data_IF_477392516294
#
_entry.id   IF_477392516294
#
_cell.length_a   1.000
_cell.length_b   1.000
_cell.length_c   1.000
_cell.angle_alpha   90.00
_cell.angle_beta   90.00
_cell.angle_gamma   90.00
#
_symmetry.space_group_name_H-M   'P 1'
#
loop_
_entity.id
_entity.type
_entity.pdbx_description
1 polymer ?
#
# COMPACT_ATOMS: atom_id res chain seq x y z
N UNK A 1 -5.64 4.12 16.98
CA UNK A 1 -5.59 5.21 16.24
C UNK A 1 -4.86 4.41 14.56
N UNK A 2 -5.55 4.18 13.40
CA UNK A 2 -4.30 3.60 13.15
C UNK A 2 -2.59 4.30 12.72
N UNK A 3 -2.12 3.73 13.16
CA UNK A 3 -0.39 4.12 13.45
C UNK A 3 0.27 4.48 12.19
N UNK A 4 0.31 4.49 11.16
CA UNK A 4 0.97 4.45 9.91
C UNK A 4 1.66 5.55 10.08
N UNK A 5 3.21 5.44 10.36
CA UNK A 5 4.45 6.02 10.75
C UNK A 5 5.21 6.39 9.05
N UNK A 6 6.14 6.93 8.98
CA UNK A 6 7.31 7.27 8.13
C UNK A 6 8.22 6.85 8.80
N UNK A 7 8.79 5.78 8.15
CA UNK A 7 9.80 4.78 8.71
C UNK A 7 9.27 3.29 9.09
N UNK A 8 7.86 3.28 9.01
CA UNK A 8 7.13 1.92 9.81
C UNK A 8 7.94 1.05 8.14
N UNK A 9 8.35 -0.22 8.86
CA UNK A 9 8.04 -1.95 8.06
C UNK A 9 7.29 -1.55 7.41
N UNK A 10 7.33 -2.65 6.08
CA UNK A 10 6.22 -3.23 5.43
C UNK A 10 6.75 -4.72 5.12
N UNK A 11 5.87 -5.27 4.59
CA UNK A 11 5.74 -6.53 3.84
C UNK A 11 4.92 -6.59 2.15
N UNK A 12 6.08 -6.66 1.28
CA UNK A 12 5.03 -6.47 -0.36
C UNK A 12 5.33 -8.03 -0.76
N UNK A 13 4.17 -8.16 -1.17
CA UNK A 13 3.84 -9.86 -1.96
C UNK A 13 3.46 -9.03 -3.09
N UNK A 14 4.73 -9.78 -4.35
CA UNK A 14 4.19 -9.31 -5.49
C UNK A 14 2.94 -10.29 -6.15
N UNK A 15 1.86 -10.36 -6.93
CA UNK A 15 1.32 -11.22 -7.41
C UNK A 15 1.93 -11.88 -8.08
N UNK A 16 1.71 -13.18 -8.15
CA UNK A 16 2.08 -14.14 -8.87
C UNK A 16 4.04 -14.78 -8.53
N UNK A 17 4.16 -13.91 -7.53
CA UNK A 17 5.81 -14.66 -6.49
C UNK A 17 5.20 -15.21 -5.28
N UNK A 18 5.68 -16.35 -5.19
CA UNK A 18 5.86 -16.65 -3.50
C UNK A 18 6.28 -15.90 -2.56
N UNK A 19 7.85 -15.15 -3.24
CA UNK A 19 8.74 -13.99 -2.46
C UNK A 19 8.13 -13.02 -1.93
N UNK A 20 7.99 -12.66 -0.93
CA UNK A 20 7.99 -11.53 -0.23
C UNK A 20 8.95 -10.33 -0.30
N UNK A 21 9.16 -9.21 -0.32
CA UNK A 21 9.86 -8.05 -0.53
C UNK A 21 9.91 -7.19 0.52
N UNK A 22 10.74 -6.99 1.29
CA UNK A 22 10.92 -5.55 2.61
C UNK A 22 10.85 -4.21 1.94
N UNK A 23 10.08 -3.72 2.20
CA UNK A 23 9.62 -2.14 2.31
C UNK A 23 9.54 -1.45 3.61
N UNK A 24 9.23 0.00 3.24
CA UNK A 24 9.60 0.61 4.22
C UNK A 24 8.74 1.83 3.86
N UNK A 25 8.19 2.64 4.77
CA UNK A 25 7.10 3.77 4.29
C UNK A 25 8.08 4.60 4.21
N UNK A 26 7.69 5.32 2.65
CA UNK A 26 8.72 6.53 3.10
C UNK A 26 8.25 7.82 2.71
N UNK A 27 6.97 7.78 2.40
CA UNK A 27 6.00 9.13 2.69
C UNK A 27 4.49 8.60 2.64
N UNK A 28 3.85 9.39 3.22
CA UNK A 28 2.18 9.20 3.41
C UNK A 28 2.15 11.11 2.88
N UNK A 29 0.88 10.75 2.62
CA UNK A 29 0.05 11.67 1.50
C UNK A 29 -0.44 12.35 2.54
N UNK A 30 -0.51 13.66 3.05
CA UNK A 30 -1.04 14.65 3.78
C UNK A 30 -2.53 14.99 3.54
N UNK A 31 -2.90 14.39 2.47
CA UNK A 31 -4.26 15.08 1.74
C UNK A 31 -4.98 13.43 1.50
N UNK A 32 -6.05 13.23 2.33
CA UNK A 32 -6.77 12.65 1.71
C UNK A 32 -7.59 12.40 0.84
N UNK A 33 -7.45 11.81 0.05
CA UNK A 33 -8.41 11.33 -1.41
C UNK A 33 -9.65 10.37 -1.39
N UNK A 34 -10.14 11.42 -2.06
CA UNK A 34 -11.56 10.06 -2.15
C UNK A 34 -11.57 9.08 -3.16
N UNK A 35 -11.67 7.89 -2.60
CA UNK A 35 -11.97 6.92 -4.01
C UNK A 35 -13.34 7.14 -4.22
N UNK A 36 -13.47 7.03 -5.62
CA UNK A 36 -14.77 7.18 -6.75
C UNK A 36 -15.49 5.74 -6.62
N UNK A 37 -16.49 5.84 -5.95
CA UNK A 37 -17.15 4.36 -6.14
C UNK A 37 -18.32 4.58 -6.68
N UNK A 38 -18.54 4.00 -7.70
CA UNK A 38 -19.89 3.98 -8.36
C UNK A 38 -20.43 2.60 -7.96
N UNK A 39 -20.99 2.17 -6.65
CA UNK A 39 -21.50 0.95 -6.36
C UNK A 39 -22.58 1.51 -5.49
N UNK A 40 -24.16 1.22 -5.79
CA UNK A 40 -25.22 1.93 -4.55
C UNK A 40 -25.47 0.19 -3.64
N UNK A 41 -24.52 0.53 -2.52
CA UNK A 41 -24.57 -0.42 -1.57
C UNK A 41 -24.45 0.81 -0.02
N UNK A 42 -25.87 0.33 0.82
CA UNK A 42 -26.21 1.08 1.49
C UNK A 42 -25.17 1.36 2.68
N UNK A 43 -23.94 0.68 2.65
CA UNK A 43 -22.88 0.59 3.81
C UNK A 43 -21.71 1.42 3.40
N UNK A 44 -21.88 2.15 2.16
CA UNK A 44 -20.81 2.35 1.61
C UNK A 44 -20.35 3.95 2.05
N UNK A 45 -19.97 3.94 3.73
CA UNK A 45 -20.00 5.82 3.43
C UNK A 45 -18.60 6.32 3.72
N UNK A 46 -18.42 7.00 2.31
CA UNK A 46 -16.99 7.43 2.05
C UNK A 46 -15.80 7.30 2.78
N UNK A 47 -15.12 6.20 2.17
CA UNK A 47 -13.80 5.66 3.19
C UNK A 47 -12.83 6.91 1.98
N UNK A 48 -12.33 7.54 3.35
CA UNK A 48 -11.03 8.08 2.66
C UNK A 48 -9.84 7.40 2.56
N UNK A 49 -8.96 7.52 1.36
CA UNK A 49 -7.85 6.85 1.04
C UNK A 49 -6.90 7.43 1.43
N UNK A 50 -5.63 7.02 1.60
CA UNK A 50 -4.36 8.28 1.71
C UNK A 50 -2.95 7.30 0.80
N UNK A 51 -2.62 8.35 -0.18
CA UNK A 51 -1.56 7.66 -0.51
C UNK A 51 0.05 7.30 0.22
N UNK A 52 0.35 6.72 0.12
CA UNK A 52 1.59 5.94 0.57
C UNK A 52 2.95 5.44 -0.35
N UNK A 53 3.86 5.57 -0.12
CA UNK A 53 5.28 5.64 -0.97
C UNK A 53 6.16 4.50 -0.26
N UNK A 54 5.99 3.38 -0.47
CA UNK A 54 6.82 2.26 -0.10
C UNK A 54 8.13 2.26 -0.85
N UNK A 55 9.43 2.08 -0.09
CA UNK A 55 10.71 1.82 -0.68
C UNK A 55 11.09 0.21 -0.67
N UNK A 56 10.82 -0.23 -1.49
CA UNK A 56 10.94 -1.63 -1.68
C UNK A 56 12.71 -2.18 -2.03
N UNK A 57 12.81 -3.16 -1.39
CA UNK A 57 14.44 -3.60 -1.44
C UNK A 57 13.88 -4.85 -3.03
N UNK A 58 14.32 -4.41 -4.11
CA UNK A 58 13.89 -5.72 -5.18
C UNK A 58 15.23 -6.00 -6.01
N UNK A 59 16.21 -6.83 -5.37
CA UNK A 59 18.04 -6.52 -5.92
C UNK A 59 17.81 -7.92 -6.72
N UNK A 60 16.65 -8.97 -6.54
CA UNK A 60 16.52 -9.86 -7.91
C UNK A 60 15.63 -9.64 -8.85
N UNK A 61 15.16 -8.35 -8.66
CA UNK A 61 14.37 -7.49 -9.97
C UNK A 61 12.83 -8.43 -10.04
N UNK A 62 12.44 -9.25 -9.08
CA UNK A 62 11.42 -9.48 -9.11
C UNK A 62 9.64 -8.67 -9.33
N UNK A 63 10.30 -7.44 -8.64
CA UNK A 63 8.82 -6.39 -8.70
C UNK A 63 9.51 -5.60 -10.57
N UNK A 64 8.54 -5.47 -10.92
CA UNK A 64 8.53 -4.45 -12.34
C UNK A 64 7.29 -3.92 -12.22
N UNK A 65 7.71 -2.38 -12.87
CA UNK A 65 6.65 -1.48 -12.88
C UNK A 65 5.27 -1.89 -13.61
N UNK A 66 4.29 -2.00 -12.96
CA UNK A 66 2.79 -1.97 -13.60
C UNK A 66 2.74 -3.37 -12.58
N UNK A 67 2.80 -3.76 -12.15
CA UNK A 67 3.10 -5.42 -11.43
C UNK A 67 1.71 -4.89 -9.95
N UNK A 68 0.38 -5.38 -9.65
CA UNK A 68 -0.05 -5.89 -8.53
C UNK A 68 0.69 -5.90 -7.42
N UNK A 69 0.89 -5.84 -6.20
CA UNK A 69 0.80 -5.88 -5.05
C UNK A 69 0.49 -5.91 -4.12
N UNK A 70 0.32 -7.11 -2.68
CA UNK A 70 -0.24 -6.44 -1.52
C UNK A 70 0.80 -5.69 -0.43
N UNK A 71 0.27 -4.84 -0.11
CA UNK A 71 0.93 -4.44 0.98
C UNK A 71 0.88 -4.85 2.61
N UNK A 72 1.22 -5.19 3.38
CA UNK A 72 1.29 -5.11 4.84
C UNK A 72 2.20 -4.85 5.88
N UNK A 73 1.63 -3.44 6.19
CA UNK A 73 2.15 -3.04 7.41
C UNK A 73 2.43 -3.65 9.01
N UNK A 74 3.26 -3.58 9.28
CA UNK A 74 3.83 -3.80 10.22
C UNK A 74 3.52 -2.72 11.69
N UNK A 75 2.65 -2.97 12.73
CA UNK A 75 1.86 -2.39 13.90
C UNK A 75 2.63 -2.59 14.90
#
# INVERSE_FOLDING_TARGET
>A
LPEIRQGQSATVAVDGSEQSLSGTVAWISPQAEFTPKNILTPETRTSLVYAVKILVKNPDGVLKHGMPVEVRLQG
#
